data_IF_975747720402
#
_entry.id   IF_975747720402
#
_cell.length_a   1.000
_cell.length_b   1.000
_cell.length_c   1.000
_cell.angle_alpha   90.00
_cell.angle_beta   90.00
_cell.angle_gamma   90.00
#
_symmetry.space_group_name_H-M   'P 1'
#
loop_
_entity.id
_entity.type
_entity.pdbx_description
1 polymer ?
#
# COMPACT_ATOMS: atom_id res chain seq x y z
N UNK A 1 -9.39 -3.09 21.27
CA UNK A 1 -8.97 -2.10 19.70
C UNK A 1 -6.96 -2.46 19.93
N UNK A 2 -6.33 -3.00 19.47
CA UNK A 2 -4.87 -3.01 19.36
C UNK A 2 -4.05 -1.94 19.16
N UNK A 3 -4.37 -0.94 19.77
CA UNK A 3 -3.14 0.73 20.15
C UNK A 3 -1.40 -0.29 20.03
N UNK A 4 -0.95 -0.10 18.53
CA UNK A 4 0.30 -0.25 18.36
C UNK A 4 0.69 0.69 18.21
N UNK A 5 2.15 1.55 18.83
CA UNK A 5 3.00 2.34 18.97
C UNK A 5 4.15 2.16 18.07
N UNK A 6 4.73 3.18 17.29
CA UNK A 6 5.34 3.15 16.80
C UNK A 6 6.47 4.60 17.16
N UNK A 7 7.78 4.15 17.31
CA UNK A 7 8.38 5.43 17.17
C UNK A 7 9.37 5.85 16.61
N UNK A 8 8.97 7.22 15.45
CA UNK A 8 9.83 7.19 14.53
C UNK A 8 10.70 8.43 14.48
N UNK A 9 11.87 8.21 14.01
CA UNK A 9 12.97 9.01 14.11
C UNK A 9 13.56 9.73 12.84
N UNK A 10 13.99 10.79 13.02
CA UNK A 10 14.77 11.81 11.42
C UNK A 10 14.96 10.53 10.99
N UNK A 11 14.87 10.63 9.50
CA UNK A 11 14.89 9.80 8.54
C UNK A 11 14.65 8.43 8.28
N UNK A 12 14.04 8.09 9.43
CA UNK A 12 12.79 6.98 9.55
C UNK A 12 11.42 7.16 8.21
N UNK A 13 10.99 6.32 7.32
CA UNK A 13 9.84 6.20 6.91
C UNK A 13 9.00 5.16 7.70
N UNK A 14 7.35 5.71 7.11
CA UNK A 14 6.55 4.90 7.94
C UNK A 14 5.39 5.13 6.47
N UNK A 15 4.95 4.04 6.03
CA UNK A 15 3.62 3.61 5.11
C UNK A 15 3.15 3.09 6.04
N UNK A 16 2.08 3.95 5.67
CA UNK A 16 0.42 3.54 6.44
C UNK A 16 -0.30 2.96 4.97
N UNK A 17 -1.00 1.65 5.68
CA UNK A 17 -1.95 1.13 4.75
C UNK A 17 -3.36 1.50 4.87
N UNK A 18 -4.17 1.34 3.78
CA UNK A 18 -5.49 2.22 3.84
C UNK A 18 -6.32 1.82 4.81
N UNK A 19 -6.84 2.66 5.22
CA UNK A 19 -7.85 3.10 6.28
C UNK A 19 -7.54 2.43 7.44
N UNK A 20 -6.51 2.82 7.99
CA UNK A 20 -5.61 2.56 9.26
C UNK A 20 -5.68 3.48 9.78
N UNK A 21 -6.60 3.60 11.30
CA UNK A 21 -6.47 5.05 12.20
C UNK A 21 -5.27 5.31 12.51
N UNK A 22 -4.73 6.28 12.85
CA UNK A 22 -3.55 6.92 12.92
C UNK A 22 -3.78 8.24 13.70
N UNK A 23 -2.78 8.23 15.01
CA UNK A 23 -2.38 9.48 15.08
C UNK A 23 -0.71 9.70 15.33
N UNK A 24 -0.23 10.80 15.37
CA UNK A 24 1.13 11.30 15.45
C UNK A 24 1.41 12.22 16.95
N UNK A 25 2.30 11.91 17.71
CA UNK A 25 2.03 13.04 18.87
C UNK A 25 3.65 12.89 18.91
N UNK A 26 4.03 14.08 19.19
CA UNK A 26 5.54 14.49 19.75
C UNK A 26 5.80 14.27 21.32
N UNK A 27 7.20 13.95 21.52
CA UNK A 27 7.44 13.49 22.80
C UNK A 27 7.47 14.87 23.50
N UNK A 28 7.09 15.22 24.87
CA UNK A 28 7.74 16.16 25.71
C UNK A 28 7.06 17.47 24.96
N UNK A 29 6.30 17.82 24.09
CA UNK A 29 5.65 18.70 22.97
C UNK A 29 6.59 19.66 22.85
N UNK A 30 8.29 18.76 21.54
CA UNK A 30 8.63 19.39 21.43
C UNK A 30 7.99 19.01 19.66
N UNK A 31 9.11 20.07 18.66
CA UNK A 31 8.59 19.80 17.36
C UNK A 31 9.01 19.40 16.50
N UNK A 32 8.36 18.39 16.10
CA UNK A 32 8.49 17.36 14.87
C UNK A 32 8.31 18.19 13.46
N UNK A 33 9.23 17.95 12.43
CA UNK A 33 8.52 18.05 11.22
C UNK A 33 8.66 17.15 10.68
N UNK A 34 7.27 16.62 9.64
CA UNK A 34 7.69 15.57 8.64
C UNK A 34 6.91 15.62 7.69
N UNK A 35 7.11 15.05 6.17
CA UNK A 35 6.19 15.09 5.23
C UNK A 35 5.25 14.36 5.29
N UNK A 36 4.07 14.26 4.30
CA UNK A 36 3.08 13.51 4.49
C UNK A 36 2.66 13.44 2.62
N UNK A 37 3.22 11.78 2.00
CA UNK A 37 2.72 11.55 0.39
C UNK A 37 1.51 11.09 0.78
N UNK A 38 0.31 11.23 0.18
CA UNK A 38 -1.12 10.82 0.28
C UNK A 38 -1.20 10.57 -1.43
N UNK A 39 -1.13 8.92 -1.93
CA UNK A 39 -1.30 9.05 -2.72
C UNK A 39 -2.79 8.05 -2.77
N UNK A 40 -3.52 8.06 -4.11
CA UNK A 40 -4.51 6.82 -4.58
C UNK A 40 -4.26 5.91 -5.10
N UNK A 41 -3.87 4.40 -4.35
CA UNK A 41 -3.43 3.19 -5.00
C UNK A 41 -4.13 3.03 -6.42
N UNK A 42 -5.10 3.30 -6.82
CA UNK A 42 -5.19 3.32 -8.36
C UNK A 42 -4.35 4.11 -8.97
N UNK A 43 -3.54 5.03 -8.78
CA UNK A 43 -2.79 6.20 -9.45
C UNK A 43 -1.79 4.96 -9.35
N UNK A 44 -1.35 4.63 -8.60
CA UNK A 44 0.02 3.59 -8.67
C UNK A 44 -0.23 2.19 -9.50
N UNK A 45 -1.46 1.26 -9.18
CA UNK A 45 -1.26 -0.02 -9.41
C UNK A 45 -2.12 0.26 -11.03
N UNK A 46 -2.75 1.79 -11.17
CA UNK A 46 -3.47 1.21 -12.47
C UNK A 46 -5.03 0.46 -12.34
N UNK A 47 -5.42 -0.11 -13.09
CA UNK A 47 -7.04 -0.79 -12.56
C UNK A 47 -7.03 -1.79 -11.97
N UNK A 48 -8.26 -1.67 -11.09
CA UNK A 48 -8.73 -3.25 -10.31
C UNK A 48 -8.54 -4.31 -10.76
N UNK A 49 -8.04 -5.50 -10.62
CA UNK A 49 -8.15 -6.56 -11.42
C UNK A 49 -6.79 -6.68 -12.21
N UNK A 50 -6.29 -5.74 -12.17
CA UNK A 50 -4.55 -5.93 -13.13
C UNK A 50 -3.40 -6.44 -12.13
N UNK A 51 -2.64 -7.35 -13.29
CA UNK A 51 -1.69 -7.92 -12.65
C UNK A 51 -1.12 -7.55 -11.61
N UNK A 52 -0.58 -6.06 -11.80
CA UNK A 52 0.21 -5.56 -10.81
C UNK A 52 -0.70 -5.06 -9.32
N UNK A 53 -2.14 -4.90 -9.78
CA UNK A 53 -3.02 -4.66 -8.25
C UNK A 53 -2.81 -5.96 -7.33
N UNK A 54 -3.40 -6.94 -8.01
CA UNK A 54 -3.13 -8.36 -7.58
C UNK A 54 -2.25 -9.25 -7.39
N UNK A 55 -1.09 -9.07 -8.13
CA UNK A 55 0.04 -9.74 -7.74
C UNK A 55 0.89 -8.82 -6.32
N UNK A 56 0.93 -7.63 -6.61
CA UNK A 56 2.14 -6.72 -5.98
C UNK A 56 1.22 -5.86 -4.87
N UNK A 57 -0.47 -5.33 -4.94
CA UNK A 57 -0.56 -4.31 -4.11
C UNK A 57 -1.42 -5.27 -3.10
N UNK A 58 -2.41 -5.94 -3.77
CA UNK A 58 -3.53 -6.77 -2.89
C UNK A 58 -3.37 -7.02 -1.72
N UNK A 59 -2.25 -7.74 -2.00
CA UNK A 59 -1.32 -8.23 -0.27
C UNK A 59 -0.90 -8.00 0.55
N UNK A 60 -0.69 -6.74 0.63
CA UNK A 60 -0.61 -5.42 1.28
C UNK A 60 -1.89 -4.90 1.57
N UNK A 61 -2.28 -4.36 0.90
CA UNK A 61 -3.71 -3.68 0.52
C UNK A 61 -4.72 -4.30 1.56
N UNK A 62 -4.92 -5.23 1.78
CA UNK A 62 -6.19 -6.19 1.67
C UNK A 62 -5.47 -6.89 3.52
N UNK A 63 -4.34 -6.56 3.78
CA UNK A 63 -3.82 -7.16 4.97
C UNK A 63 -3.61 -6.33 6.40
N UNK A 64 -4.79 -6.68 6.63
CA UNK A 64 -5.35 -6.24 8.29
C UNK A 64 -4.09 -6.07 9.11
N UNK A 65 -2.96 -7.26 9.32
CA UNK A 65 -2.42 -7.75 10.23
C UNK A 65 -0.83 -6.83 9.60
N UNK A 66 -0.87 -6.43 8.73
CA UNK A 66 0.08 -5.32 8.37
C UNK A 66 -0.41 -4.19 8.05
N UNK A 67 -1.06 -3.26 9.26
CA UNK A 67 -1.36 -1.72 9.45
C UNK A 67 -0.04 -0.82 8.61
N UNK A 68 0.68 -0.85 8.71
CA UNK A 68 1.82 -0.04 8.31
C UNK A 68 3.07 -0.90 8.72
N UNK A 69 4.06 -0.12 7.36
CA UNK A 69 5.91 -0.86 7.24
C UNK A 69 6.42 0.61 7.96
N UNK A 70 7.40 0.54 9.20
CA UNK A 70 8.72 1.05 9.67
C UNK A 70 10.02 1.04 8.94
N UNK A 71 9.89 1.82 7.78
CA UNK A 71 11.12 1.78 7.38
C UNK A 71 12.28 2.45 7.91
N UNK A 72 13.54 2.18 8.60
CA UNK A 72 14.48 2.67 9.52
C UNK A 72 15.56 3.48 8.85
N UNK A 73 16.08 4.68 9.29
CA UNK A 73 17.12 5.10 8.38
C UNK A 73 18.74 4.69 8.41
N UNK A 74 18.77 3.09 9.13
CA UNK A 74 20.02 2.39 9.14
C UNK A 74 20.05 1.79 7.75
N UNK A 75 18.89 1.29 7.27
CA UNK A 75 18.64 0.41 6.10
C UNK A 75 18.88 1.15 4.42
N UNK A 76 19.84 0.68 3.64
CA UNK A 76 19.93 1.43 2.00
C UNK A 76 18.95 1.51 1.68
N UNK A 77 17.68 0.83 1.46
CA UNK A 77 16.83 0.53 0.71
C UNK A 77 15.70 2.12 1.28
N UNK A 78 16.11 2.27 2.71
CA UNK A 78 14.95 3.37 3.29
C UNK A 78 15.14 5.19 2.55
N UNK A 79 17.16 5.11 2.84
CA UNK A 79 17.69 6.09 2.11
C UNK A 79 17.06 6.43 0.93
N UNK A 80 17.19 4.95 0.20
CA UNK A 80 16.81 5.33 -1.55
C UNK A 80 15.85 5.44 -1.60
N UNK A 81 14.97 5.27 -0.70
CA UNK A 81 13.30 5.79 -0.32
C UNK A 81 12.88 7.27 -0.61
N UNK A 82 13.69 7.53 0.47
CA UNK A 82 13.14 8.86 1.30
C UNK A 82 14.06 9.84 -0.34
N UNK A 83 15.36 9.32 -0.70
CA UNK A 83 15.82 10.02 -1.77
C UNK A 83 14.38 10.18 -3.33
N UNK A 84 14.34 9.34 -3.44
CA UNK A 84 12.69 9.75 -4.19
C UNK A 84 11.86 10.11 -3.87
N UNK A 85 11.46 10.54 -2.77
CA UNK A 85 10.19 10.90 -2.26
C UNK A 85 10.65 12.59 -2.34
N UNK A 86 12.03 12.91 -2.05
CA UNK A 86 12.52 14.44 -2.06
C UNK A 86 12.22 14.83 -3.52
N UNK A 87 12.55 13.73 -4.75
CA UNK A 87 12.50 13.92 -5.63
C UNK A 87 10.91 14.04 -6.32
N UNK A 88 10.21 13.55 -5.89
CA UNK A 88 8.79 13.51 -6.45
C UNK A 88 8.48 14.85 -5.55
N UNK A 89 8.64 15.03 -4.36
CA UNK A 89 8.06 16.73 -3.63
C UNK A 89 8.79 17.60 -4.76
N UNK A 90 10.10 17.79 -5.04
CA UNK A 90 10.76 18.68 -6.31
C UNK A 90 9.19 18.59 -7.33
N UNK A 91 9.37 17.34 -7.93
CA UNK A 91 8.62 17.52 -9.00
C UNK A 91 7.35 17.64 -9.24
N UNK A 92 6.12 17.82 -7.87
CA UNK A 92 5.52 18.21 -7.45
C UNK A 92 5.71 19.99 -7.39
N UNK A 93 6.10 20.64 -7.30
CA UNK A 93 6.24 22.04 -6.65
C UNK A 93 6.71 22.48 -8.18
N UNK A 94 7.48 22.20 -8.94
CA UNK A 94 7.65 22.50 -10.17
C UNK A 94 6.71 22.41 -11.12
N UNK A 95 5.81 21.58 -11.14
CA UNK A 95 4.98 21.25 -11.95
C UNK A 95 5.19 20.98 -13.68
N UNK A 96 6.35 20.82 -13.66
CA UNK A 96 6.73 20.58 -15.10
C UNK A 96 6.10 19.69 -16.44
N UNK A 97 6.09 19.92 -17.30
CA UNK A 97 5.16 18.82 -18.35
C UNK A 97 5.39 17.61 -18.16
N UNK A 98 4.53 16.55 -17.88
CA UNK A 98 4.52 15.27 -17.45
C UNK A 98 4.76 15.10 -16.19
N UNK A 99 4.66 15.88 -15.08
CA UNK A 99 5.23 15.55 -13.43
C UNK A 99 4.77 14.74 -13.25
N UNK A 100 3.23 14.73 -13.36
CA UNK A 100 2.57 13.34 -12.75
C UNK A 100 2.94 11.97 -13.30
N UNK A 101 3.13 11.80 -14.42
CA UNK A 101 3.85 10.47 -15.17
C UNK A 101 5.14 10.30 -14.37
N UNK A 102 5.81 11.52 -14.19
CA UNK A 102 7.33 11.18 -13.59
C UNK A 102 7.50 10.59 -11.96
N UNK A 103 6.06 11.15 -11.38
CA UNK A 103 5.54 10.89 -9.89
C UNK A 103 5.17 9.80 -9.90
N UNK A 104 4.18 9.60 -10.73
CA UNK A 104 3.61 7.75 -11.07
C UNK A 104 5.01 7.20 -11.07
N UNK A 105 6.13 6.49 -11.96
CA UNK A 105 7.06 5.97 -11.68
C UNK A 105 7.92 5.99 -10.94
N UNK A 106 8.35 7.16 -10.41
CA UNK A 106 8.94 6.98 -8.40
C UNK A 106 8.08 6.60 -7.58
N UNK A 107 7.16 6.74 -7.49
CA UNK A 107 5.80 6.13 -6.80
C UNK A 107 6.15 4.25 -6.94
N UNK A 108 5.86 3.82 -7.92
CA UNK A 108 6.19 2.48 -8.83
C UNK A 108 7.64 1.91 -7.60
N UNK A 109 8.58 2.48 -8.24
CA UNK A 109 9.39 2.42 -7.93
C UNK A 109 9.79 2.29 -6.27
N UNK A 110 9.40 2.90 -5.73
CA UNK A 110 9.41 2.92 -4.07
C UNK A 110 8.48 2.10 -3.18
N UNK A 111 6.98 1.41 -4.01
CA UNK A 111 6.33 0.25 -3.42
C UNK A 111 6.84 -0.78 -4.20
N UNK A 112 7.59 -0.76 -4.70
CA UNK A 112 8.18 -2.02 -5.68
C UNK A 112 9.54 -2.54 -4.37
N UNK A 113 10.36 -1.24 -4.16
CA UNK A 113 11.35 -1.60 -3.06
C UNK A 113 10.71 -2.33 -1.67
N UNK A 114 9.95 -1.30 -1.35
CA UNK A 114 9.32 -1.73 -0.17
C UNK A 114 8.80 -2.70 -0.18
N UNK A 115 7.70 -3.16 -1.05
CA UNK A 115 7.16 -4.83 -0.99
C UNK A 115 7.78 -5.79 -1.13
N UNK A 116 9.03 -5.56 -1.94
CA UNK A 116 9.88 -6.45 -2.03
C UNK A 116 10.66 -7.22 -0.82
N UNK A 117 10.94 -5.83 0.03
CA UNK A 117 12.02 -6.11 1.20
C UNK A 117 10.79 -6.92 2.26
N UNK A 118 9.85 -6.39 2.32
CA UNK A 118 8.97 -7.17 3.12
C UNK A 118 7.73 -8.65 2.52
N UNK A 119 8.43 -8.90 1.07
CA UNK A 119 7.59 -10.08 0.87
C UNK A 119 7.29 -11.10 1.20
N UNK A 120 8.68 -11.60 2.45
CA UNK A 120 8.04 -12.81 3.49
C UNK A 120 6.86 -12.50 4.01
N UNK A 121 6.57 -11.53 4.46
CA UNK A 121 5.22 -11.15 5.69
C UNK A 121 4.20 -10.68 4.50
N UNK A 122 3.79 -10.63 3.78
CA UNK A 122 3.13 -10.50 2.66
C UNK A 122 2.96 -11.64 1.78
N UNK A 123 3.50 -12.97 2.19
CA UNK A 123 3.46 -13.86 1.22
C UNK A 123 2.53 -15.01 2.24
N UNK A 124 2.88 -15.03 3.59
CA UNK A 124 2.33 -15.39 4.71
C UNK A 124 0.98 -15.28 4.51
N UNK A 125 0.60 -14.12 4.50
CA UNK A 125 -0.76 -13.87 3.78
C UNK A 125 -1.40 -14.34 3.00
N UNK A 126 -0.99 -14.23 2.17
CA UNK A 126 -1.75 -15.02 0.60
C UNK A 126 -1.44 -16.22 0.31
N UNK A 127 -0.73 -17.06 1.42
CA UNK A 127 -0.87 -18.37 1.63
C UNK A 127 -2.23 -18.84 2.29
N UNK A 128 -2.30 -17.70 3.55
CA UNK A 128 -3.27 -17.86 4.85
C UNK A 128 -5.02 -17.80 3.89
N UNK A 129 -4.54 -16.86 3.06
CA UNK A 129 -6.22 -16.12 2.64
C UNK A 129 -6.54 -16.86 1.11
N UNK A 130 -5.82 -17.50 0.90
CA UNK A 130 -5.33 -18.35 -0.69
C UNK A 130 -6.83 -19.23 -1.24
N UNK A 131 -7.60 -19.71 -0.18
CA UNK A 131 -8.88 -20.52 -0.09
C UNK A 131 -9.82 -19.73 -0.53
N UNK A 132 -9.93 -18.46 0.74
CA UNK A 132 -11.13 -17.38 0.77
C UNK A 132 -10.95 -16.62 -0.57
N UNK A 133 -9.57 -16.12 -1.41
CA UNK A 133 -9.65 -15.49 -2.35
C UNK A 133 -10.27 -16.21 -3.68
N UNK A 134 -9.73 -17.80 -3.74
CA UNK A 134 -10.49 -18.35 -4.58
C UNK A 134 -11.66 -18.59 -4.58
N UNK A 135 -12.21 -18.72 -3.46
CA UNK A 135 -14.43 -18.35 -3.04
C UNK A 135 -14.40 -17.40 -3.89
N UNK A 136 -13.82 -16.09 -3.31
CA UNK A 136 -14.55 -15.16 -3.97
C UNK A 136 -14.53 -15.02 -5.42
N UNK A 137 -12.92 -15.50 -6.11
CA UNK A 137 -13.00 -15.64 -7.10
C UNK A 137 -13.89 -16.23 -8.28
N UNK A 138 -14.17 -17.45 -7.52
CA UNK A 138 -15.17 -18.37 -8.04
C UNK A 138 -16.61 -17.68 -8.06
N UNK A 139 -17.60 -16.70 -6.64
CA UNK A 139 -18.15 -16.07 -6.86
C UNK A 139 -18.82 -15.23 -7.54
N UNK A 140 -17.44 -14.07 -7.54
CA UNK A 140 -17.41 -13.46 -8.86
C UNK A 140 -17.53 -13.87 -10.30
N UNK A 141 -16.79 -14.85 -10.75
CA UNK A 141 -17.25 -15.78 -12.04
C UNK A 141 -18.62 -16.02 -11.82
N UNK A 142 -19.37 -16.86 -11.21
CA UNK A 142 -20.51 -17.16 -11.18
C UNK A 142 -21.41 -15.73 -11.48
N UNK A 143 -21.27 -15.01 -10.62
CA UNK A 143 -22.16 -13.85 -10.85
C UNK A 143 -22.14 -13.52 -12.30
N UNK A 144 -20.77 -13.06 -12.47
CA UNK A 144 -20.90 -12.34 -14.25
C UNK A 144 -21.44 -13.12 -15.07
N UNK A 145 -21.07 -14.58 -14.72
CA UNK A 145 -21.84 -15.42 -15.86
C UNK A 145 -23.38 -15.42 -16.01
N UNK A 146 -24.08 -14.83 -14.80
CA UNK A 146 -25.18 -15.69 -14.33
C UNK A 146 -26.48 -14.18 -14.14
N UNK A 147 -25.56 -13.24 -14.22
CA UNK A 147 -25.90 -11.85 -13.98
C UNK A 147 -27.20 -10.98 -14.34
N UNK A 148 -27.74 -11.80 -15.97
CA UNK A 148 -29.47 -11.52 -16.22
C UNK A 148 -30.36 -12.88 -15.57
N UNK A 149 -29.83 -13.48 -14.55
CA UNK A 149 -30.85 -14.50 -14.01
C UNK A 149 -30.24 -14.03 -12.53
N UNK A 150 -32.03 -14.56 -11.87
CA UNK A 150 -32.14 -14.49 -10.84
C UNK A 150 -30.52 -15.73 -9.55
N UNK A 151 -30.22 -15.06 -9.07
CA UNK A 151 -28.76 -15.83 -8.08
C UNK A 151 -29.07 -16.04 -6.91
N UNK A 152 -29.46 -17.26 -6.09
CA UNK A 152 -29.67 -17.54 -4.87
C UNK A 152 -28.35 -17.57 -4.07
N UNK A 153 -28.33 -17.31 -2.81
CA UNK A 153 -26.81 -17.58 -1.85
C UNK A 153 -26.74 -19.05 -2.21
N UNK A 154 -27.75 -19.60 -2.07
CA UNK A 154 -26.99 -21.45 -2.29
C UNK A 154 -26.48 -21.62 -3.25
N UNK A 155 -26.47 -20.84 -3.99
CA UNK A 155 -25.50 -21.10 -5.80
C UNK A 155 -24.58 -20.44 -5.48
N UNK A 156 -24.31 -19.67 -4.18
CA UNK A 156 -22.66 -19.03 -4.22
C UNK A 156 -22.13 -19.58 -2.58
N UNK A 157 -22.52 -20.43 -2.28
CA UNK A 157 -21.96 -21.26 -1.18
C UNK A 157 -21.32 -22.43 -1.44
#
# INVERSE_FOLDING_TARGET
>A
MYQKSYTVRPGDVLLLNRNVPHSCHSPNNSHARYSTFLARPDFIHGEYGSDVERRCFRPFLQNSSVPCILLTSGNSCTRTVIQKLNETEALFDQKTFCYELKIKGLLCEIFGMILCEHQNNLAKFVQENQLELKRLEQMMNYINKHFESIISMQKLA
#
